data_IF_326617632246
#
_entry.id   IF_326617632246
#
_cell.length_a   1.000
_cell.length_b   1.000
_cell.length_c   1.000
_cell.angle_alpha   90.00
_cell.angle_beta   90.00
_cell.angle_gamma   90.00
#
_symmetry.space_group_name_H-M   'P 1'
#
loop_
_entity.id
_entity.type
_entity.pdbx_description
1 polymer ?
#
# COMPACT_ATOMS: atom_id res chain seq x y z
N UNK A 1 5.33 14.23 -9.20
CA UNK A 1 4.59 14.11 -8.24
C UNK A 1 5.39 13.11 -7.14
N UNK A 2 5.01 13.75 -5.94
CA UNK A 2 5.36 12.61 -4.57
C UNK A 2 4.75 12.54 -3.70
N UNK A 3 4.80 10.98 -3.44
CA UNK A 3 3.80 10.31 -2.03
C UNK A 3 4.36 10.70 -0.71
N UNK A 4 3.69 11.61 0.12
CA UNK A 4 3.61 11.57 1.50
C UNK A 4 2.41 10.88 2.25
N UNK A 5 2.92 10.65 3.51
CA UNK A 5 2.31 10.35 5.30
C UNK A 5 1.80 11.55 5.63
N UNK A 6 1.10 11.59 6.40
CA UNK A 6 0.56 12.53 7.44
C UNK A 6 1.21 12.48 8.53
N UNK A 7 1.23 10.99 8.78
CA UNK A 7 2.42 10.38 9.94
C UNK A 7 3.81 10.41 9.45
N UNK A 8 4.87 11.07 9.58
CA UNK A 8 6.41 10.91 8.98
C UNK A 8 6.44 8.93 9.16
N UNK A 9 6.98 8.74 7.92
CA UNK A 9 7.44 7.57 8.11
C UNK A 9 8.77 7.23 8.26
N UNK A 10 9.39 6.56 8.38
CA UNK A 10 11.14 6.39 8.37
C UNK A 10 11.87 6.10 7.23
N UNK A 11 10.90 5.49 5.92
CA UNK A 11 11.41 5.34 4.78
C UNK A 11 10.57 6.45 3.86
N UNK A 12 10.05 6.91 4.06
CA UNK A 12 9.47 8.21 3.57
C UNK A 12 10.40 9.53 3.65
N UNK A 13 10.68 10.18 2.77
CA UNK A 13 11.52 11.35 2.61
C UNK A 13 10.97 12.90 3.75
N UNK A 14 11.52 13.45 4.42
CA UNK A 14 10.96 14.75 5.29
C UNK A 14 10.32 15.75 4.75
N UNK A 15 8.97 15.47 4.77
CA UNK A 15 8.12 16.67 4.67
C UNK A 15 8.68 18.00 4.01
N UNK A 16 9.67 18.50 5.55
CA UNK A 16 10.19 20.05 4.70
C UNK A 16 10.99 20.35 3.84
N UNK A 17 11.45 19.25 3.13
CA UNK A 17 12.27 18.86 1.82
C UNK A 17 11.47 20.12 0.95
N UNK A 18 10.20 18.87 0.54
CA UNK A 18 9.62 19.40 -1.03
C UNK A 18 8.78 20.66 -0.82
N UNK A 19 8.23 21.17 0.31
CA UNK A 19 7.45 21.50 0.62
C UNK A 19 8.43 23.25 0.50
N UNK A 20 9.77 23.38 1.12
CA UNK A 20 10.61 24.00 0.91
C UNK A 20 11.29 24.81 -0.56
N UNK A 21 10.67 23.44 -1.36
CA UNK A 21 10.66 23.97 -3.16
C UNK A 21 9.39 24.09 -3.41
N UNK A 22 8.36 24.41 -2.83
CA UNK A 22 7.46 25.12 -3.52
C UNK A 22 6.10 24.17 -3.81
N UNK A 23 6.13 22.68 -3.53
CA UNK A 23 5.40 21.68 -3.73
C UNK A 23 4.45 21.94 -2.77
N UNK A 24 3.30 21.72 -3.37
CA UNK A 24 1.37 21.57 -2.50
C UNK A 24 0.98 20.14 -2.14
N UNK A 25 0.16 20.22 -1.38
CA UNK A 25 -0.89 18.72 -1.65
C UNK A 25 -1.99 19.64 -1.93
N UNK A 26 -2.11 18.59 -3.25
CA UNK A 26 -2.81 18.62 -4.32
C UNK A 26 -4.10 17.66 -4.46
N UNK A 27 -4.05 16.05 -3.55
CA UNK A 27 -4.75 15.17 -3.54
C UNK A 27 -4.56 14.84 -1.74
N UNK A 28 -5.55 13.92 -1.48
CA UNK A 28 -4.88 13.11 -0.18
C UNK A 28 -5.79 11.44 0.08
N UNK A 29 -5.09 11.15 0.80
CA UNK A 29 -6.12 9.51 0.97
C UNK A 29 -6.42 9.68 2.42
N UNK A 30 -7.62 8.70 2.51
CA UNK A 30 -7.96 9.04 4.02
C UNK A 30 -7.32 7.63 4.96
N UNK A 31 -6.18 7.32 4.18
CA UNK A 31 -5.30 5.98 5.19
C UNK A 31 -3.77 7.04 4.89
N UNK A 32 -4.15 8.55 5.31
CA UNK A 32 -3.00 9.42 5.27
C UNK A 32 -2.07 9.77 4.56
N UNK A 33 -1.98 9.27 3.14
CA UNK A 33 -1.45 10.19 2.33
C UNK A 33 -1.60 11.05 1.36
N UNK A 34 -0.79 11.75 1.00
CA UNK A 34 -0.75 12.93 0.80
C UNK A 34 -0.12 12.89 -0.95
N UNK A 35 -0.84 13.42 -2.12
CA UNK A 35 0.10 13.22 -2.94
C UNK A 35 0.57 15.15 -2.92
N UNK A 36 1.65 15.23 -3.64
CA UNK A 36 2.13 16.74 -3.57
C UNK A 36 2.72 17.33 -5.11
N UNK A 37 2.59 18.48 -5.45
CA UNK A 37 2.76 18.65 -6.67
C UNK A 37 3.13 19.68 -6.87
N UNK A 38 4.11 20.08 -7.52
CA UNK A 38 4.97 21.36 -8.23
C UNK A 38 4.47 21.38 -9.52
N UNK A 39 3.04 22.68 -9.76
CA UNK A 39 2.53 22.88 -10.77
C UNK A 39 3.04 23.88 -11.34
N UNK A 40 3.40 23.54 -13.11
CA UNK A 40 3.93 24.87 -13.74
C UNK A 40 2.76 25.49 -14.73
N UNK A 41 1.92 24.89 -14.57
CA UNK A 41 0.92 24.80 -15.38
C UNK A 41 -0.59 25.15 -14.89
N UNK A 42 -0.63 24.94 -13.55
CA UNK A 42 -1.79 25.05 -12.94
C UNK A 42 -2.49 23.47 -13.11
N UNK A 43 -2.05 22.40 -14.04
CA UNK A 43 -2.38 21.06 -13.65
C UNK A 43 -1.58 20.62 -12.53
N UNK A 44 -2.49 19.26 -11.84
CA UNK A 44 -2.42 18.49 -10.84
C UNK A 44 -2.54 16.98 -10.76
N UNK A 45 -2.21 16.20 -10.42
CA UNK A 45 -1.90 14.79 -10.30
C UNK A 45 -3.55 14.74 -9.11
N UNK A 46 -4.07 13.63 -9.33
CA UNK A 46 -5.31 13.32 -8.40
C UNK A 46 -4.76 11.36 -8.60
N UNK A 47 -5.34 11.30 -6.68
CA UNK A 47 -4.97 9.55 -6.48
C UNK A 47 -6.55 9.25 -7.43
N UNK A 48 -6.60 7.73 -8.14
CA UNK A 48 -7.59 7.01 -8.30
C UNK A 48 -8.82 7.23 -7.58
N UNK A 49 -9.96 6.76 -7.82
CA UNK A 49 -10.87 6.58 -6.26
C UNK A 49 -10.63 5.53 -5.89
N UNK A 50 -10.82 4.58 -6.78
CA UNK A 50 -10.37 3.11 -5.85
C UNK A 50 -9.18 3.43 -4.53
N UNK A 51 -8.32 4.14 -5.35
CA UNK A 51 -7.29 4.44 -3.64
C UNK A 51 -7.90 4.66 -2.68
N UNK A 52 -8.91 6.04 -2.74
CA UNK A 52 -9.21 6.40 -1.60
C UNK A 52 -10.42 5.30 -0.72
N UNK A 53 -10.44 4.31 -1.20
CA UNK A 53 -11.68 3.68 -0.87
C UNK A 53 -10.67 2.47 0.49
N UNK A 54 -10.71 2.36 1.66
CA UNK A 54 -9.63 1.30 2.89
C UNK A 54 -10.58 0.07 2.96
N UNK A 55 -11.57 -0.62 1.91
CA UNK A 55 -11.84 -1.81 2.04
C UNK A 55 -12.13 -2.14 0.25
N UNK A 56 -11.82 -3.84 0.37
CA UNK A 56 -11.59 -5.02 -0.66
C UNK A 56 -13.01 -5.40 -0.05
N UNK A 57 -13.65 -5.99 -0.85
CA UNK A 57 -15.02 -7.08 -0.92
C UNK A 57 -14.38 -8.51 -0.16
N UNK A 58 -13.48 -8.76 -0.63
CA UNK A 58 -12.40 -10.14 -0.24
C UNK A 58 -12.43 -9.98 1.05
N UNK A 59 -12.67 -11.21 2.18
CA UNK A 59 -12.31 -10.77 4.00
C UNK A 59 -11.58 -11.75 4.13
N UNK A 60 -10.78 -12.40 3.42
CA UNK A 60 -9.74 -13.41 3.63
C UNK A 60 -8.53 -12.66 3.59
N UNK A 61 -7.35 -13.41 4.25
CA UNK A 61 -6.11 -12.48 4.04
C UNK A 61 -5.79 -12.25 2.68
N UNK A 62 -5.52 -10.81 2.52
CA UNK A 62 -4.93 -10.40 0.97
C UNK A 62 -4.18 -9.75 0.62
N UNK A 63 -3.11 -10.26 0.46
CA UNK A 63 -1.75 -9.40 -0.24
C UNK A 63 -1.92 -8.90 -1.22
N UNK A 64 -1.75 -7.81 -2.07
CA UNK A 64 -1.29 -7.38 -3.47
C UNK A 64 0.13 -7.15 -3.16
N UNK A 65 0.43 -7.26 -4.82
CA UNK A 65 2.29 -7.56 -4.43
C UNK A 65 2.71 -7.07 -5.79
N UNK A 66 3.60 -6.45 -6.04
CA UNK A 66 4.92 -6.88 -7.76
C UNK A 66 6.25 -7.43 -7.11
N UNK A 67 7.08 -7.69 -8.14
CA UNK A 67 8.62 -8.43 -7.89
C UNK A 67 9.32 -6.84 -8.17
N UNK A 68 9.21 -6.10 -7.63
CA UNK A 68 9.87 -4.66 -7.36
C UNK A 68 11.12 -5.22 -6.06
N UNK A 69 11.14 -5.42 -5.85
CA UNK A 69 11.61 -5.52 -4.42
C UNK A 69 11.92 -7.45 -4.19
N UNK A 70 13.40 -7.58 -3.84
CA UNK A 70 13.86 -9.25 -3.81
C UNK A 70 14.01 -9.46 -2.65
N UNK A 71 13.39 -8.80 -1.62
CA UNK A 71 12.26 -9.42 -0.59
C UNK A 71 10.95 -9.62 -0.46
N UNK A 72 10.62 -9.37 -1.20
CA UNK A 72 8.89 -10.09 -1.80
C UNK A 72 8.73 -11.44 -1.90
N UNK A 73 9.38 -12.02 -2.85
CA UNK A 73 9.53 -13.82 -2.83
C UNK A 73 9.29 -14.56 -1.31
N UNK A 74 10.81 -13.77 -1.00
CA UNK A 74 10.59 -14.39 0.42
C UNK A 74 9.89 -14.44 1.29
N UNK A 75 9.16 -13.47 1.41
CA UNK A 75 7.93 -12.61 2.12
C UNK A 75 6.63 -13.29 2.46
N UNK A 76 6.69 -13.74 0.34
CA UNK A 76 5.31 -14.56 -0.26
C UNK A 76 5.22 -15.61 0.74
N UNK A 77 6.00 -16.83 0.02
CA UNK A 77 7.03 -18.34 0.46
C UNK A 77 6.47 -18.29 2.26
N UNK A 78 7.37 -17.27 2.93
CA UNK A 78 6.75 -16.98 4.41
C UNK A 78 5.30 -17.49 4.66
N UNK A 79 4.51 -16.45 3.78
CA UNK A 79 3.13 -15.96 4.01
C UNK A 79 2.26 -17.22 3.92
N UNK A 80 3.08 -17.63 2.91
CA UNK A 80 2.05 -18.98 1.90
C UNK A 80 2.31 -20.15 3.46
N UNK A 81 3.68 -20.67 3.69
CA UNK A 81 3.84 -22.00 4.66
C UNK A 81 3.09 -21.63 5.48
N UNK A 82 3.28 -20.36 6.41
CA UNK A 82 2.02 -20.15 7.42
C UNK A 82 0.73 -20.34 7.29
N UNK A 83 0.24 -19.98 6.33
CA UNK A 83 -1.26 -19.92 6.39
C UNK A 83 -2.09 -21.27 5.59
N UNK A 84 -0.71 -22.12 5.29
CA UNK A 84 -1.02 -23.42 4.73
C UNK A 84 -1.08 -24.63 5.86
N UNK A 85 -0.16 -24.03 6.71
CA UNK A 85 0.62 -24.89 8.10
C UNK A 85 -0.39 -24.52 9.31
N UNK A 86 -1.20 -23.66 9.23
CA UNK A 86 -2.44 -22.97 10.25
C UNK A 86 -3.84 -23.11 9.37
N UNK A 87 -4.31 -23.53 8.19
CA UNK A 87 -5.55 -23.61 7.71
C UNK A 87 -6.11 -21.88 7.78
N UNK A 88 -4.85 -21.05 7.09
CA UNK A 88 -5.50 -19.57 6.92
C UNK A 88 -5.77 -19.45 5.76
N UNK A 89 -6.80 -19.32 5.24
CA UNK A 89 -7.23 -18.88 3.62
C UNK A 89 -6.55 -17.29 3.27
N UNK A 90 -5.78 -17.27 2.28
CA UNK A 90 -5.33 -16.81 1.76
C UNK A 90 -5.05 -16.18 0.51
N UNK A 91 -5.18 -15.32 -0.15
CA UNK A 91 -4.94 -14.47 -1.49
C UNK A 91 -4.14 -13.57 -2.04
N UNK A 92 -3.52 -14.19 -2.53
CA UNK A 92 -2.19 -13.45 -2.81
C UNK A 92 -2.16 -13.12 -4.45
N UNK A 93 -2.57 -12.07 -4.50
CA UNK A 93 -2.24 -11.17 -6.14
C UNK A 93 -1.46 -11.04 -6.80
N UNK A 94 -0.65 -10.88 -7.26
CA UNK A 94 0.35 -10.43 -8.15
C UNK A 94 0.04 -9.15 -8.95
N UNK A 95 0.51 -8.28 -8.97
CA UNK A 95 0.59 -7.05 -9.86
C UNK A 95 1.52 -6.78 -11.12
N UNK A 96 1.50 -7.62 -11.94
CA UNK A 96 2.23 -7.93 -13.28
C UNK A 96 1.96 -6.92 -14.16
N UNK A 97 1.01 -6.13 -14.21
CA UNK A 97 0.25 -5.19 -15.03
C UNK A 97 0.03 -3.96 -14.68
N UNK A 98 -0.45 -2.95 -16.04
CA UNK A 98 -0.26 -1.76 -15.53
C UNK A 98 -2.06 -1.65 -15.25
N UNK A 99 -2.55 -2.18 -15.87
CA UNK A 99 -4.25 -2.75 -15.69
C UNK A 99 -4.51 -2.21 -14.03
N UNK A 100 -3.72 -3.76 -13.85
CA UNK A 100 -3.82 -4.19 -12.12
C UNK A 100 -3.22 -3.06 -11.20
N UNK A 101 -1.92 -2.40 -11.70
CA UNK A 101 -1.57 -1.54 -10.59
C UNK A 101 -2.19 -0.55 -10.58
N UNK A 102 -3.22 0.37 -11.62
CA UNK A 102 -4.31 1.08 -11.88
C UNK A 102 -5.20 1.09 -10.57
N UNK A 103 -5.67 -0.45 -10.54
CA UNK A 103 -7.13 -0.61 -10.11
C UNK A 103 -7.10 -0.93 -8.68
N UNK A 104 -5.58 -1.44 -8.37
CA UNK A 104 -5.66 -1.37 -7.06
C UNK A 104 -6.40 -0.61 -6.09
N UNK A 105 -6.66 -0.96 -4.59
CA UNK A 105 -7.50 -0.30 -3.45
C UNK A 105 -6.69 0.20 -2.48
N UNK A 106 -5.11 0.91 -3.23
CA UNK A 106 -4.23 1.59 -2.35
C UNK A 106 -2.92 2.50 -3.19
N UNK A 107 -2.40 3.48 -2.27
CA UNK A 107 -1.47 4.03 -2.86
C UNK A 107 -0.08 3.77 -3.52
N UNK A 108 -0.10 2.39 -3.19
CA UNK A 108 1.24 1.59 -3.47
C UNK A 108 0.95 0.70 -4.26
N UNK A 109 1.75 0.03 -5.25
CA UNK A 109 1.53 -0.69 -6.12
C UNK A 109 2.08 -1.73 -5.75
N UNK A 110 3.29 -1.43 -4.84
CA UNK A 110 4.27 -2.84 -4.79
C UNK A 110 4.00 -3.82 -3.36
N UNK A 111 3.26 -3.49 -2.49
CA UNK A 111 2.96 -4.31 -1.29
C UNK A 111 1.72 -3.72 -0.32
N UNK A 112 0.54 -4.05 -0.46
CA UNK A 112 -0.73 -3.86 0.40
C UNK A 112 -1.04 -5.48 0.77
N UNK A 113 -1.61 -5.05 2.51
CA UNK A 113 -2.23 -6.38 3.29
C UNK A 113 -3.61 -5.53 3.52
N UNK A 114 -4.60 -7.07 3.04
CA UNK A 114 -5.70 -6.38 3.48
C UNK A 114 -6.73 -7.50 4.93
N UNK A 115 -7.13 -7.31 5.59
CA UNK A 115 -7.95 -8.81 6.10
C UNK A 115 -9.44 -8.14 6.39
N UNK A 116 -9.95 -9.48 6.68
CA UNK A 116 -11.45 -8.80 6.98
C UNK A 116 -11.89 -7.79 5.99
N UNK A 117 -11.53 -7.41 5.04
CA UNK A 117 -12.19 -6.57 4.02
C UNK A 117 -11.34 -5.20 4.37
N UNK A 118 -10.33 -4.83 5.74
CA UNK A 118 -10.00 -3.59 5.76
C UNK A 118 -8.46 -3.37 5.65
N UNK A 119 -7.81 -2.53 4.89
CA UNK A 119 -6.49 -2.15 4.52
C UNK A 119 -5.93 -2.10 6.29
N UNK A 120 -4.58 -3.36 6.01
CA UNK A 120 -4.29 -3.56 7.32
C UNK A 120 -2.55 -2.46 7.80
N UNK A 121 -1.80 -2.85 6.15
CA UNK A 121 -0.31 -2.36 6.11
C UNK A 121 0.14 -2.28 4.47
N UNK A 122 0.87 -1.26 4.48
CA UNK A 122 1.89 -1.49 3.12
C UNK A 122 3.45 -1.83 3.93
N UNK A 123 3.47 -2.15 4.79
CA UNK A 123 4.87 -2.56 5.32
C UNK A 123 4.74 -4.25 4.55
N UNK A 124 5.81 -4.45 4.63
CA UNK A 124 6.47 -6.07 4.85
C UNK A 124 5.95 -6.77 6.01
N UNK A 125 5.59 -7.87 5.85
CA UNK A 125 4.91 -8.51 7.27
C UNK A 125 6.27 -9.43 7.74
N UNK A 126 6.43 -9.60 9.07
CA UNK A 126 7.21 -10.79 9.63
C UNK A 126 6.13 -11.76 10.01
N UNK A 127 6.28 -12.52 10.71
CA UNK A 127 5.49 -13.75 11.00
C UNK A 127 4.56 -13.17 12.27
N UNK A 128 5.28 -12.22 13.17
CA UNK A 128 4.78 -12.12 14.42
C UNK A 128 3.42 -10.85 13.83
N UNK A 129 4.39 -10.16 13.25
CA UNK A 129 3.21 -9.16 12.65
C UNK A 129 1.48 -9.51 11.91
N UNK A 130 2.50 -10.62 11.31
CA UNK A 130 0.69 -11.69 10.59
C UNK A 130 -0.22 -12.15 11.49
N UNK A 131 0.63 -12.84 12.59
CA UNK A 131 0.17 -13.19 14.06
C UNK A 131 -0.93 -12.10 14.49
N UNK A 132 -0.45 -11.26 14.84
CA UNK A 132 -1.07 -9.91 15.15
C UNK A 132 -2.47 -9.66 14.25
N UNK A 133 -2.43 -9.25 13.16
CA UNK A 133 -3.18 -9.41 12.25
C UNK A 133 -4.87 -10.30 12.35
N UNK A 134 -4.14 -11.70 12.18
CA UNK A 134 -5.01 -12.87 11.96
C UNK A 134 -5.78 -12.91 13.28
N UNK A 135 -5.04 -12.38 14.56
CA UNK A 135 -5.77 -11.79 15.97
C UNK A 135 -7.13 -10.82 15.96
N UNK A 136 -7.05 -10.11 14.89
CA UNK A 136 -8.31 -9.54 14.93
C UNK A 136 -9.67 -10.25 14.28
#
# INVERSE_FOLDING_TARGET
MYARSKKQKAWLSDQSFAKNFGFKVVDTTDNGYELLALSFDGTTPEFAQNVKNKTIENKELTIYYDMQCPYIYQTIEMIRQYCETNNVPVSLIQVDTLQKAKELPCAFNNWAVFYKGNFETVNLLGIDYLKKILKK
#
